data_IF_807006159203
#
_entry.id   IF_807006159203
#
_cell.length_a   1.000
_cell.length_b   1.000
_cell.length_c   1.000
_cell.angle_alpha   90.00
_cell.angle_beta   90.00
_cell.angle_gamma   90.00
#
_symmetry.space_group_name_H-M   'P 1'
#
loop_
_entity.id
_entity.type
_entity.pdbx_description
1 polymer ?
#
# COMPACT_ATOMS: atom_id res chain seq x y z
N UNK A 1 21.86 13.61 2.21
CA UNK A 1 21.41 12.28 2.10
C UNK A 1 20.56 12.40 3.42
N UNK A 2 19.72 10.81 3.21
CA UNK A 2 19.18 10.30 4.75
C UNK A 2 19.40 8.98 4.88
N UNK A 3 19.56 8.47 6.05
CA UNK A 3 19.18 6.89 6.00
C UNK A 3 18.34 7.06 7.07
N UNK A 4 16.97 6.27 7.52
CA UNK A 4 15.99 5.97 8.05
C UNK A 4 16.01 4.25 8.67
N UNK A 5 16.80 3.41 7.79
CA UNK A 5 16.74 1.99 7.63
C UNK A 5 18.08 1.69 8.52
N UNK A 6 19.42 2.26 7.97
CA UNK A 6 20.74 2.21 8.71
C UNK A 6 21.38 0.96 8.10
N UNK A 7 22.30 0.10 8.70
CA UNK A 7 22.82 -1.24 7.69
C UNK A 7 21.78 -2.52 7.87
N UNK A 8 21.38 -2.79 7.03
CA UNK A 8 20.18 -3.73 6.79
C UNK A 8 21.39 -4.89 6.73
N UNK A 9 20.71 -6.10 7.29
CA UNK A 9 21.18 -7.42 6.89
C UNK A 9 21.28 -7.70 4.88
N UNK A 10 21.62 -8.60 4.60
CA UNK A 10 21.58 -8.88 2.84
C UNK A 10 19.81 -9.34 3.12
N UNK A 11 18.91 -8.59 1.88
CA UNK A 11 18.21 -9.45 1.58
C UNK A 11 18.08 -10.39 0.56
N UNK A 12 18.17 -11.73 0.66
CA UNK A 12 18.43 -12.41 -0.79
C UNK A 12 17.33 -12.55 -1.34
N UNK A 13 15.98 -11.93 -1.08
CA UNK A 13 14.53 -12.01 -1.67
C UNK A 13 13.52 -11.25 -1.51
N UNK A 14 13.40 -10.26 -2.24
CA UNK A 14 12.40 -9.08 -2.50
C UNK A 14 11.28 -9.59 -2.89
N UNK A 15 10.17 -9.73 -2.68
CA UNK A 15 8.78 -10.54 -3.63
C UNK A 15 8.18 -9.25 -3.69
N UNK A 16 7.08 -9.16 -4.97
CA UNK A 16 5.90 -8.03 -5.01
C UNK A 16 4.86 -7.95 -3.41
N UNK A 17 4.61 -6.98 -2.88
CA UNK A 17 4.15 -6.71 -2.02
C UNK A 17 4.63 -6.55 -0.38
N UNK A 18 6.18 -6.86 -0.60
CA UNK A 18 6.64 -7.34 0.45
C UNK A 18 7.38 -5.57 0.67
N UNK A 19 7.93 -5.04 2.18
CA UNK A 19 9.12 -3.73 2.36
C UNK A 19 9.92 -4.09 1.46
N UNK A 20 10.63 -3.35 0.60
CA UNK A 20 12.10 -3.20 0.38
C UNK A 20 12.65 -2.20 0.47
N UNK A 21 14.30 -1.62 0.43
CA UNK A 21 14.91 -0.73 0.88
C UNK A 21 14.58 0.43 -0.65
N UNK A 22 14.46 1.57 -0.86
CA UNK A 22 14.70 2.11 -2.28
C UNK A 22 15.29 3.70 -1.67
N UNK A 23 15.75 4.07 -2.63
CA UNK A 23 16.42 5.65 -2.98
C UNK A 23 14.82 6.29 -3.27
N UNK A 24 14.73 7.35 -2.85
CA UNK A 24 13.70 8.38 -3.08
C UNK A 24 14.20 9.53 -2.60
N UNK A 25 13.19 10.61 -3.49
CA UNK A 25 13.18 11.90 -3.62
C UNK A 25 12.49 12.03 -2.41
N UNK A 26 12.53 12.99 -0.67
CA UNK A 26 11.37 13.38 0.31
C UNK A 26 11.15 14.68 -0.54
N UNK A 27 9.96 14.88 0.09
CA UNK A 27 8.78 16.23 -0.38
C UNK A 27 9.81 17.38 0.21
N UNK A 28 11.29 17.20 0.75
CA UNK A 28 11.57 18.66 1.08
C UNK A 28 13.26 18.29 0.09
N UNK A 29 13.04 17.88 -1.14
CA UNK A 29 13.77 17.28 -2.02
C UNK A 29 15.39 16.69 -1.65
N UNK A 30 15.02 15.94 -0.61
CA UNK A 30 16.19 15.61 0.11
C UNK A 30 16.34 14.03 -0.47
N UNK A 31 17.30 13.53 -0.92
CA UNK A 31 17.35 11.77 -1.10
C UNK A 31 17.32 11.30 0.08
N UNK A 32 16.48 9.89 0.03
CA UNK A 32 16.45 9.43 1.26
C UNK A 32 16.22 7.87 1.09
N UNK A 33 17.15 6.83 1.75
CA UNK A 33 17.16 5.56 1.91
C UNK A 33 15.99 5.11 3.12
N UNK A 34 14.85 4.77 2.34
CA UNK A 34 13.16 4.23 3.09
C UNK A 34 13.42 3.17 2.70
N UNK A 35 12.26 2.31 3.47
CA UNK A 35 10.99 0.85 3.41
C UNK A 35 10.27 1.21 2.84
N UNK A 36 9.68 0.62 1.64
CA UNK A 36 8.41 0.26 0.59
C UNK A 36 7.67 -0.48 0.40
N UNK A 37 6.41 -0.67 0.07
CA UNK A 37 6.08 -2.00 -0.29
C UNK A 37 6.15 -1.81 -2.01
N UNK A 38 6.64 -3.08 -2.26
CA UNK A 38 7.01 -3.00 -3.90
C UNK A 38 5.71 -3.72 -4.36
N UNK A 39 5.19 -2.79 -4.77
CA UNK A 39 3.83 -2.61 -5.56
C UNK A 39 2.72 -1.26 -5.43
N UNK A 40 2.44 -0.55 -6.11
CA UNK A 40 1.79 0.23 -6.12
C UNK A 40 0.37 0.09 -5.94
N UNK A 41 0.00 0.99 -4.98
CA UNK A 41 -1.51 0.55 -4.64
C UNK A 41 -2.57 1.99 -5.84
N UNK A 42 -2.49 1.21 -6.80
CA UNK A 42 -3.57 2.43 -7.78
C UNK A 42 -4.14 3.56 -7.07
N UNK A 43 -4.31 4.56 -7.01
CA UNK A 43 -5.06 5.72 -6.31
C UNK A 43 -6.65 5.55 -7.15
N UNK A 44 -6.98 4.32 -8.14
CA UNK A 44 -8.27 4.84 -9.07
C UNK A 44 -9.07 3.65 -8.20
N UNK A 45 -9.18 2.94 -7.01
CA UNK A 45 -10.07 2.16 -6.29
C UNK A 45 -11.11 2.91 -5.61
N UNK A 46 -10.72 4.00 -4.67
CA UNK A 46 -11.54 5.13 -3.53
C UNK A 46 -12.70 5.60 -4.68
N UNK A 47 -13.73 4.86 -4.97
CA UNK A 47 -14.88 5.32 -5.37
C UNK A 47 -15.58 5.91 -3.66
N UNK A 48 -15.37 7.37 -3.36
CA UNK A 48 -16.51 7.64 -2.53
C UNK A 48 -18.11 7.46 -2.94
N UNK A 49 -18.23 6.34 -1.71
CA UNK A 49 -19.82 6.10 -2.15
C UNK A 49 -20.19 7.31 -1.77
N UNK A 50 -20.72 8.44 -2.32
CA UNK A 50 -21.71 9.56 -2.11
C UNK A 50 -23.27 9.14 -2.09
N UNK A 51 -23.65 8.73 -1.41
CA UNK A 51 -25.49 9.00 -0.65
C UNK A 51 -26.09 7.70 -1.19
N UNK A 52 -26.59 6.88 -0.59
CA UNK A 52 -27.67 6.31 -0.90
C UNK A 52 -27.80 4.64 -0.10
N UNK A 53 -28.00 4.51 0.33
CA UNK A 53 -28.42 2.92 1.09
C UNK A 53 -29.46 2.48 0.30
N UNK A 54 -29.74 1.24 -0.60
CA UNK A 54 -30.68 0.58 -0.73
C UNK A 54 -31.06 -0.20 0.46
N UNK A 55 -31.80 0.86 1.27
CA UNK A 55 -32.65 -0.24 2.23
C UNK A 55 -33.62 -0.72 1.25
N UNK A 56 -33.43 -2.33 0.92
CA UNK A 56 -34.23 -2.92 0.40
C UNK A 56 -33.80 -4.34 0.55
N UNK A 57 -33.85 -4.93 1.50
CA UNK A 57 -34.26 -6.94 1.48
C UNK A 57 -33.96 -7.73 0.51
N UNK A 58 -32.76 -8.09 1.47
CA UNK A 58 -33.02 -9.81 1.19
C UNK A 58 -33.27 -10.78 2.02
N UNK A 59 -34.06 -10.79 2.61
CA UNK A 59 -34.54 -12.17 3.63
C UNK A 59 -34.43 -13.38 2.80
N UNK A 60 -33.49 -14.40 3.01
CA UNK A 60 -33.71 -15.85 2.91
C UNK A 60 -33.93 -16.30 1.77
N UNK A 61 -32.89 -17.33 1.41
CA UNK A 61 -33.30 -18.64 1.43
C UNK A 61 -32.10 -19.54 0.90
N UNK A 62 -31.47 -20.54 1.34
CA UNK A 62 -31.61 -21.82 0.82
C UNK A 62 -29.65 -22.10 0.46
N UNK A 63 -29.50 -22.29 2.08
CA UNK A 63 -28.20 -23.12 1.62
C UNK A 63 -28.18 -24.58 1.98
N UNK A 64 -28.11 -25.41 0.61
CA UNK A 64 -27.57 -27.03 1.26
C UNK A 64 -26.15 -27.25 1.23
#
# INVERSE_FOLDING_TARGET
MRDSVGNMPPLPGIFPDYPAPIVRTAADGVRELAMARWGMVPRLGLRRHEGGLPTAEHTRAEQP
#
